data_IF_872566533724
#
_entry.id   IF_872566533724
#
_cell.length_a   1.000
_cell.length_b   1.000
_cell.length_c   1.000
_cell.angle_alpha   90.00
_cell.angle_beta   90.00
_cell.angle_gamma   90.00
#
_symmetry.space_group_name_H-M   'P 1'
#
loop_
_entity.id
_entity.type
_entity.pdbx_description
1 polymer ?
#
# COMPACT_ATOMS: atom_id res chain seq x y z
N UNK A 1 -1.53 22.15 6.22
CA UNK A 1 -2.04 20.35 6.22
C UNK A 1 -1.70 19.26 5.25
N UNK A 2 -1.36 18.19 5.17
CA UNK A 2 -1.08 17.52 3.95
C UNK A 2 -2.10 16.17 3.45
N UNK A 3 -2.74 16.28 3.98
CA UNK A 3 -3.81 15.30 3.86
C UNK A 3 -4.63 15.68 2.78
N UNK A 4 -5.01 14.45 1.98
CA UNK A 4 -6.00 14.88 0.66
C UNK A 4 -7.25 14.07 0.39
N UNK A 5 -8.20 14.32 1.43
CA UNK A 5 -9.49 13.39 0.98
C UNK A 5 -10.12 14.26 -0.51
N UNK A 6 -11.07 13.39 -1.34
CA UNK A 6 -10.77 11.76 -1.07
C UNK A 6 -10.28 11.10 -1.62
N UNK A 7 -9.76 9.53 -1.31
CA UNK A 7 -8.53 9.27 -1.95
C UNK A 7 -9.46 8.75 -3.03
N UNK A 8 -8.59 9.08 -4.93
CA UNK A 8 -9.21 8.87 -6.00
C UNK A 8 -8.37 8.05 -6.90
N UNK A 9 -7.03 7.27 -6.29
CA UNK A 9 -6.44 6.31 -6.40
C UNK A 9 -7.50 4.82 -6.63
N UNK A 10 -7.47 4.65 -7.70
CA UNK A 10 -8.58 4.02 -8.15
C UNK A 10 -8.42 2.14 -7.32
N UNK A 11 -7.40 1.70 -7.10
CA UNK A 11 -7.17 0.39 -6.04
C UNK A 11 -7.25 0.35 -4.59
N UNK A 12 -7.62 1.82 -4.40
CA UNK A 12 -7.52 2.40 -2.73
C UNK A 12 -9.11 3.03 -2.30
N UNK A 13 -10.05 3.02 -3.47
CA UNK A 13 -11.28 3.63 -3.39
C UNK A 13 -11.80 2.04 -2.29
N UNK A 14 -13.16 2.45 -1.65
CA UNK A 14 -13.95 1.85 -0.53
C UNK A 14 -13.14 1.22 0.50
N UNK A 15 -12.24 1.10 0.53
CA UNK A 15 -11.17 1.43 2.08
C UNK A 15 -12.09 1.66 3.18
N UNK A 16 -12.06 1.07 4.27
CA UNK A 16 -12.35 1.75 5.73
C UNK A 16 -12.20 3.33 5.92
N UNK A 17 -11.35 4.01 5.21
CA UNK A 17 -10.57 5.04 5.10
C UNK A 17 -10.27 6.03 3.39
N UNK A 18 -10.92 7.22 3.80
CA UNK A 18 -11.10 7.99 2.74
C UNK A 18 -9.63 9.27 2.47
N UNK A 19 -8.87 9.91 3.91
CA UNK A 19 -8.06 10.60 3.99
C UNK A 19 -6.60 10.05 3.59
N UNK A 20 -6.00 10.86 2.71
CA UNK A 20 -4.20 10.19 2.41
C UNK A 20 -3.52 11.20 2.44
N UNK A 21 -2.03 11.38 2.63
CA UNK A 21 -1.22 11.92 2.80
C UNK A 21 -0.44 12.08 1.51
N UNK A 22 0.48 13.35 1.07
CA UNK A 22 0.98 13.24 0.14
C UNK A 22 2.40 14.61 0.63
N UNK A 23 3.34 14.36 0.16
CA UNK A 23 3.37 13.30 -0.55
C UNK A 23 4.09 12.04 0.48
N UNK A 24 3.59 10.91 -0.61
CA UNK A 24 3.03 9.37 0.34
C UNK A 24 4.86 8.95 0.64
N UNK A 25 4.72 7.40 0.72
CA UNK A 25 6.35 6.81 1.11
C UNK A 25 6.90 6.18 0.36
N UNK A 26 6.44 6.81 -1.29
CA UNK A 26 7.44 6.59 -2.41
C UNK A 26 7.92 7.93 -2.80
N UNK A 27 7.56 8.90 -2.28
CA UNK A 27 7.85 10.70 -2.45
C UNK A 27 7.20 11.25 -3.56
N UNK A 28 5.92 10.32 -4.09
CA UNK A 28 4.81 11.31 -4.88
C UNK A 28 3.97 12.18 -4.88
N UNK A 29 4.01 13.29 -5.38
CA UNK A 29 3.74 14.45 -4.93
C UNK A 29 2.06 14.40 -4.98
N UNK A 30 1.78 13.60 -5.56
CA UNK A 30 0.01 13.45 -6.14
C UNK A 30 -0.65 12.50 -5.93
N UNK A 31 -2.18 11.85 -5.78
CA UNK A 31 -2.89 11.05 -5.78
C UNK A 31 -2.65 10.69 -7.61
N UNK A 32 -2.24 11.52 -8.63
CA UNK A 32 -2.14 11.45 -9.73
C UNK A 32 -1.04 10.60 -10.15
N UNK A 33 0.23 10.94 -9.84
CA UNK A 33 1.35 10.34 -10.02
C UNK A 33 1.10 8.53 -9.36
N UNK A 34 0.76 8.75 -7.77
CA UNK A 34 0.60 7.26 -7.45
C UNK A 34 -0.08 6.48 -8.19
N UNK A 35 -1.10 6.80 -8.55
CA UNK A 35 -2.08 6.14 -9.81
C UNK A 35 -1.50 5.42 -10.68
N UNK A 36 -0.34 6.20 -11.20
CA UNK A 36 0.10 6.13 -12.54
C UNK A 36 0.98 5.12 -12.05
N UNK A 37 1.45 4.87 -11.35
CA UNK A 37 2.52 4.02 -10.68
C UNK A 37 2.24 3.03 -10.47
N UNK A 38 1.06 3.11 -9.68
CA UNK A 38 0.35 1.83 -8.75
C UNK A 38 -0.29 0.86 -9.73
N UNK A 39 -0.97 1.78 -11.39
CA UNK A 39 -1.68 0.96 -12.34
C UNK A 39 -0.62 0.01 -12.69
N UNK A 40 0.30 -0.44 -12.40
CA UNK A 40 1.06 -1.60 -13.08
C UNK A 40 0.40 -2.61 -12.53
N UNK A 41 0.32 -2.65 -11.25
CA UNK A 41 -0.42 -3.56 -9.90
C UNK A 41 -2.07 -3.76 -10.79
N UNK A 42 -2.66 -2.83 -11.69
CA UNK A 42 -4.03 -3.44 -11.33
C UNK A 42 -4.57 -5.04 -11.72
N UNK A 43 -3.73 -5.56 -13.21
CA UNK A 43 -3.59 -6.59 -13.25
C UNK A 43 -3.29 -7.82 -12.81
N UNK A 44 -2.77 -7.23 -12.10
CA UNK A 44 -1.91 -8.58 -11.10
C UNK A 44 -2.49 -8.51 -10.02
N UNK A 45 -2.82 -7.80 -9.31
CA UNK A 45 -3.25 -7.74 -7.77
C UNK A 45 -5.15 -8.26 -7.46
N UNK A 46 -5.79 -7.85 -9.19
CA UNK A 46 -7.40 -7.77 -8.50
C UNK A 46 -7.94 -9.10 -8.99
N UNK A 47 -6.55 -9.88 -10.13
CA UNK A 47 -7.26 -11.18 -10.18
C UNK A 47 -6.64 -12.92 -9.52
N UNK A 48 -5.37 -12.44 -9.22
CA UNK A 48 -4.96 -13.04 -8.63
C UNK A 48 -4.27 -13.47 -7.16
N UNK A 49 -4.35 -12.29 -6.45
CA UNK A 49 -4.03 -11.94 -5.61
C UNK A 49 -4.71 -12.25 -3.83
N UNK A 50 -4.32 -12.43 -3.02
CA UNK A 50 -4.56 -12.19 -1.44
C UNK A 50 -5.11 -10.82 -1.14
N UNK A 51 -5.83 -10.41 -0.36
CA UNK A 51 -6.36 -8.78 -0.04
C UNK A 51 -5.79 -8.23 0.61
N UNK A 52 -4.58 -8.65 1.25
CA UNK A 52 -3.30 -7.99 1.70
C UNK A 52 -2.36 -7.59 1.06
N UNK A 53 -2.26 -7.73 -0.50
CA UNK A 53 -1.59 -7.07 -1.22
C UNK A 53 -2.10 -5.69 -1.78
N UNK A 54 -3.32 -5.54 -1.55
CA UNK A 54 -4.14 -4.39 -1.72
C UNK A 54 -3.97 -3.47 -0.59
N UNK A 55 -4.29 -4.00 0.08
CA UNK A 55 -4.08 -3.04 1.65
C UNK A 55 -2.85 -2.44 1.71
N UNK A 56 -1.25 -3.52 1.66
CA UNK A 56 -0.53 -3.16 1.55
C UNK A 56 0.22 -1.76 0.86
N UNK A 57 -0.33 -2.31 -0.68
CA UNK A 57 0.08 -0.97 -1.40
C UNK A 57 -0.84 0.24 -1.67
N UNK A 58 -2.26 -0.13 -0.63
CA UNK A 58 -2.96 1.08 -0.34
C UNK A 58 -2.10 2.08 0.59
N UNK A 59 -1.33 1.10 1.51
CA UNK A 59 -0.69 1.90 3.10
C UNK A 59 0.66 2.91 2.13
N UNK A 60 1.34 2.31 0.91
CA UNK A 60 2.60 2.55 0.58
C UNK A 60 2.08 3.91 -0.53
N UNK A 61 0.69 3.43 -1.26
CA UNK A 61 0.83 4.71 -2.26
C UNK A 61 -0.23 5.50 -2.12
N UNK A 62 -1.06 5.53 -0.82
CA UNK A 62 -2.27 6.38 -0.91
C UNK A 62 -2.39 5.91 0.89
N UNK A 63 -1.20 5.99 1.73
CA UNK A 63 -1.11 6.26 3.13
C UNK A 63 -2.54 6.67 3.68
N UNK A 64 -2.67 6.30 4.93
CA UNK A 64 -4.14 6.61 5.98
C UNK A 64 -2.83 8.46 6.64
N UNK A 65 -3.98 9.14 6.18
CA UNK A 65 -3.96 9.88 7.38
C UNK A 65 -4.19 9.89 8.64
N UNK A 66 -2.91 10.54 9.35
CA UNK A 66 -3.47 10.15 10.92
C UNK A 66 -3.23 10.94 11.63
N UNK A 67 -4.04 12.61 12.27
CA UNK A 67 -3.69 13.69 12.68
C UNK A 67 -2.59 14.32 12.13
N UNK A 68 -2.42 14.44 10.51
CA UNK A 68 -0.97 14.84 9.65
C UNK A 68 -0.07 14.65 9.72
N UNK A 69 -0.04 13.02 10.26
CA UNK A 69 0.99 12.17 10.22
C UNK A 69 0.92 11.05 8.85
N UNK A 70 2.11 10.42 8.76
CA UNK A 70 1.83 9.28 7.67
C UNK A 70 1.60 7.88 8.06
N UNK A 71 1.21 6.74 8.02
CA UNK A 71 1.41 5.71 9.00
C UNK A 71 1.73 4.63 7.70
N UNK A 72 2.79 4.21 8.34
CA UNK A 72 3.86 3.31 7.78
C UNK A 72 3.66 1.51 8.05
N UNK A 73 3.52 0.81 7.26
CA UNK A 73 2.50 -0.52 7.10
C UNK A 73 4.75 -1.08 7.73
N UNK A 74 3.95 -1.92 8.41
CA UNK A 74 5.35 -2.63 8.68
C UNK A 74 5.78 -3.73 8.29
N UNK A 75 7.12 -4.24 8.07
CA UNK A 75 7.68 -5.37 7.52
C UNK A 75 7.01 -6.40 7.78
N UNK A 76 6.53 -7.09 8.68
CA UNK A 76 5.38 -8.17 8.47
C UNK A 76 4.04 -8.04 7.51
N UNK A 77 3.70 -6.61 7.85
CA UNK A 77 2.99 -6.63 6.47
C UNK A 77 2.87 -6.60 5.42
N UNK A 78 4.59 -5.87 4.78
CA UNK A 78 4.98 -6.46 3.69
C UNK A 78 5.44 -7.94 2.97
N UNK A 79 6.04 -8.48 4.10
CA UNK A 79 6.18 -9.99 3.60
C UNK A 79 5.24 -10.70 3.46
N UNK A 80 3.62 -11.04 4.19
CA UNK A 80 2.44 -10.94 4.29
C UNK A 80 1.98 -10.69 2.68
N UNK A 81 1.87 -9.59 1.94
CA UNK A 81 2.08 -9.01 1.06
C UNK A 81 2.64 -9.77 -0.39
N UNK A 82 4.19 -9.84 0.22
CA UNK A 82 5.02 -10.79 -0.94
C UNK A 82 4.39 -12.02 -1.04
N UNK A 83 4.31 -12.54 -0.04
CA UNK A 83 3.95 -14.11 -0.09
C UNK A 83 2.66 -14.06 -0.91
N UNK A 84 1.71 -13.21 -0.64
CA UNK A 84 0.57 -13.81 -1.73
C UNK A 84 0.81 -13.44 -3.34
N UNK A 85 1.48 -12.64 -3.48
CA UNK A 85 2.32 -12.53 -5.08
C UNK A 85 3.27 -12.59 -5.65
N UNK A 86 4.57 -12.66 -5.06
CA UNK A 86 5.59 -12.60 -5.00
C UNK A 86 5.83 -13.50 -6.49
N UNK A 87 5.79 -14.46 -5.78
CA UNK A 87 5.74 -16.27 -6.82
C UNK A 87 5.03 -15.80 -8.25
N UNK A 88 3.87 -15.23 -8.31
CA UNK A 88 3.22 -15.08 -9.49
C UNK A 88 3.84 -13.55 -10.50
N UNK A 89 4.17 -12.76 -9.50
CA UNK A 89 5.30 -11.52 -10.17
C UNK A 89 6.51 -12.27 -10.73
N UNK A 90 7.19 -13.08 -10.48
CA UNK A 90 8.15 -13.56 -10.68
C UNK A 90 7.70 -14.53 -11.93
N UNK A 91 6.87 -15.12 -12.24
CA UNK A 91 6.26 -16.25 -12.86
C UNK A 91 5.64 -15.02 -14.37
N UNK A 92 5.68 -14.10 -13.76
CA UNK A 92 4.95 -13.33 -15.07
C UNK A 92 6.14 -12.37 -16.18
N UNK A 93 7.83 -13.10 -14.88
CA UNK A 93 8.67 -11.63 -15.50
C UNK A 93 8.86 -10.59 -14.82
N UNK A 94 7.73 -10.25 -14.06
CA UNK A 94 7.83 -9.38 -13.17
C UNK A 94 7.91 -9.35 -11.86
N UNK A 95 9.90 -8.37 -11.68
CA UNK A 95 10.33 -8.49 -10.36
C UNK A 95 9.52 -7.48 -9.54
N UNK A 96 9.51 -8.15 -8.01
CA UNK A 96 9.60 -7.48 -7.07
C UNK A 96 10.16 -6.32 -6.93
N UNK A 97 9.11 -5.05 -6.97
CA UNK A 97 9.94 -3.61 -7.28
C UNK A 97 10.98 -2.92 -5.86
N UNK A 98 11.83 -2.36 -6.52
CA UNK A 98 13.53 -2.24 -5.21
C UNK A 98 12.54 -1.74 -4.04
N UNK A 99 11.07 -0.68 -4.16
CA UNK A 99 11.15 0.18 -3.29
C UNK A 99 10.24 -0.48 -2.20
N UNK A 100 9.49 -1.35 -2.86
CA UNK A 100 8.63 -2.37 -2.18
C UNK A 100 9.28 -3.68 -1.37
N UNK A 101 10.84 -3.67 -1.10
CA UNK A 101 11.11 -4.70 -0.62
C UNK A 101 10.93 -4.83 0.67
N UNK A 102 10.80 -5.80 1.77
CA UNK A 102 10.13 -5.43 2.88
C UNK A 102 11.33 -4.82 3.96
N UNK A 103 12.43 -5.04 3.11
CA UNK A 103 13.72 -4.70 4.49
C UNK A 103 13.61 -2.86 4.62
N UNK A 104 12.74 -2.20 3.36
CA UNK A 104 12.38 -1.01 3.60
C UNK A 104 11.62 -0.36 4.47
N UNK A 105 10.69 -1.58 5.20
CA UNK A 105 9.54 -1.44 6.36
C UNK A 105 10.34 -1.35 7.58
N UNK A 106 9.70 -0.68 8.53
CA UNK A 106 9.80 -0.63 10.48
C UNK A 106 9.25 -2.05 10.54
N UNK A 107 10.04 -2.29 11.56
CA UNK A 107 9.46 -3.62 12.79
C UNK A 107 8.58 -3.03 13.63
N UNK A 108 8.63 -1.56 13.81
CA UNK A 108 8.31 -1.10 15.08
C UNK A 108 7.80 0.14 14.98
N UNK A 109 6.82 0.40 15.81
CA UNK A 109 6.00 2.09 15.34
C UNK A 109 5.19 2.50 13.93
N UNK A 110 4.70 0.65 13.57
CA UNK A 110 4.43 0.87 12.24
C UNK A 110 3.14 -0.14 12.21
N UNK A 111 1.94 0.06 11.15
CA UNK A 111 0.68 -0.71 11.15
C UNK A 111 0.76 -1.77 10.72
N UNK A 112 -0.01 -2.98 11.06
CA UNK A 112 0.07 -4.27 10.78
C UNK A 112 -1.36 -4.49 9.65
N UNK A 113 -1.01 -5.61 9.14
CA UNK A 113 -2.36 -5.82 8.12
C UNK A 113 -3.83 -6.39 9.23
N UNK A 114 -3.96 -6.36 10.43
CA UNK A 114 -4.92 -6.60 11.04
C UNK A 114 -5.47 -5.53 11.63
N UNK A 115 -4.70 -4.06 11.79
CA UNK A 115 -5.17 -3.33 12.12
C UNK A 115 -5.45 -2.31 10.95
N UNK A 116 -5.09 -2.59 10.06
CA UNK A 116 -5.84 -2.21 8.99
C UNK A 116 -7.22 -2.57 8.53
N UNK A 117 -7.05 -4.26 8.49
CA UNK A 117 -8.37 -4.53 8.22
C UNK A 117 -9.27 -4.50 9.14
N UNK A 118 -9.20 -3.50 10.38
CA UNK A 118 -10.25 -3.06 11.24
C UNK A 118 -10.15 -4.41 12.00
N UNK A 119 -9.59 -5.85 12.32
CA UNK A 119 -9.47 -6.73 13.14
C UNK A 119 -8.85 -6.49 13.95
N UNK A 120 -9.13 -5.66 14.72
CA UNK A 120 -8.26 -4.93 16.55
C UNK A 120 -8.93 -6.65 17.26
N UNK A 121 -7.88 -7.10 18.68
CA UNK A 121 -8.08 -7.76 19.00
C UNK A 121 -8.14 -6.79 20.37
#
# INVERSE_FOLDING_TARGET
>A
MNCSPPITVPMCQGLYYSETMFPNLLGHSSQREASIQMSFFNSIVQTFCVVDIRLFLCNVYAPKCVRGEVQRPCRSFCRRAREGCGHLMEQLNVPWPQELRCENFPTENCITVRQEAGIVN
#
